data_IF_065160812620
#
_entry.id   IF_065160812620
#
_cell.length_a   1.000
_cell.length_b   1.000
_cell.length_c   1.000
_cell.angle_alpha   90.00
_cell.angle_beta   90.00
_cell.angle_gamma   90.00
#
_symmetry.space_group_name_H-M   'P 1'
#
loop_
_entity.id
_entity.type
_entity.pdbx_description
1 polymer ?
#
# COMPACT_ATOMS: atom_id res chain seq x y z
N UNK A 1 6.39 -0.19 -15.27
CA UNK A 1 5.68 -0.34 -13.87
C UNK A 1 4.33 0.63 -13.51
N UNK A 2 3.25 0.51 -13.36
CA UNK A 2 2.37 1.71 -12.85
C UNK A 2 2.12 1.02 -11.76
N UNK A 3 0.63 1.38 -10.88
CA UNK A 3 0.33 0.80 -9.92
C UNK A 3 -0.56 -0.61 -9.98
N UNK A 4 -1.55 -0.26 -11.44
CA UNK A 4 -2.57 -1.00 -12.10
C UNK A 4 -1.50 -2.07 -12.21
N UNK A 5 -0.45 -2.22 -13.09
CA UNK A 5 0.88 -3.44 -13.31
C UNK A 5 1.00 -4.29 -12.36
N UNK A 6 1.57 -3.88 -11.05
CA UNK A 6 2.60 -4.89 -10.47
C UNK A 6 1.05 -5.23 -9.60
N UNK A 7 -0.05 -4.67 -9.75
CA UNK A 7 -1.01 -5.23 -9.10
C UNK A 7 -2.10 -6.71 -9.28
N UNK A 8 -2.03 -6.23 -10.89
CA UNK A 8 -2.39 -7.11 -11.74
C UNK A 8 -1.27 -8.73 -12.11
N UNK A 9 -0.16 -8.45 -12.00
CA UNK A 9 1.04 -9.15 -11.74
C UNK A 9 0.73 -10.22 -10.21
N UNK A 10 0.48 -10.05 -8.95
CA UNK A 10 0.41 -9.79 -7.79
C UNK A 10 -0.74 -10.95 -7.80
N UNK A 11 -2.27 -10.34 -8.52
CA UNK A 11 -3.34 -10.67 -8.57
C UNK A 11 -3.39 -12.36 -9.19
N UNK A 12 -2.61 -12.13 -10.36
CA UNK A 12 -2.50 -13.85 -11.18
C UNK A 12 -1.75 -14.80 -10.75
N UNK A 13 -0.66 -14.21 -9.96
CA UNK A 13 0.04 -15.02 -9.23
C UNK A 13 -0.52 -15.63 -7.99
N UNK A 14 -1.59 -15.22 -7.56
CA UNK A 14 -2.17 -15.69 -6.63
C UNK A 14 -3.68 -16.51 -6.19
N UNK A 15 -4.18 -16.44 -7.57
CA UNK A 15 -5.24 -16.69 -8.17
C UNK A 15 -4.46 -16.85 -9.77
N UNK A 16 -3.92 -18.39 -10.28
CA UNK A 16 -3.78 -18.68 -11.51
C UNK A 16 -4.94 -18.82 -12.25
N UNK A 17 -5.60 -19.54 -11.32
CA UNK A 17 -7.02 -19.87 -12.52
C UNK A 17 -7.98 -19.32 -12.94
N UNK A 18 -7.65 -17.97 -12.60
CA UNK A 18 -8.52 -16.63 -12.13
C UNK A 18 -8.20 -15.71 -13.28
N UNK A 19 -9.26 -15.06 -14.16
CA UNK A 19 -8.91 -13.70 -14.43
C UNK A 19 -8.31 -12.85 -13.85
N UNK A 20 -7.19 -12.51 -13.50
CA UNK A 20 -6.80 -11.33 -12.50
C UNK A 20 -7.52 -9.91 -12.92
N UNK A 21 -8.26 -9.53 -13.87
CA UNK A 21 -8.83 -8.54 -13.96
C UNK A 21 -10.37 -8.20 -14.06
N UNK A 22 -11.19 -9.82 -13.77
CA UNK A 22 -12.03 -9.97 -12.68
C UNK A 22 -12.66 -9.82 -11.81
N UNK A 23 -11.20 -10.25 -11.09
CA UNK A 23 -10.90 -10.16 -9.31
C UNK A 23 -10.82 -8.15 -9.32
N UNK A 24 -10.05 -7.87 -9.82
CA UNK A 24 -9.84 -6.40 -9.62
C UNK A 24 -10.81 -5.48 -10.01
N UNK A 25 -11.63 -5.68 -10.81
CA UNK A 25 -12.87 -5.28 -11.37
C UNK A 25 -14.43 -5.30 -10.24
N UNK A 26 -14.23 -6.64 -9.41
CA UNK A 26 -15.22 -6.93 -8.30
C UNK A 26 -14.70 -6.27 -7.07
N UNK A 27 -13.01 -6.30 -6.85
CA UNK A 27 -12.41 -5.81 -5.32
C UNK A 27 -12.56 -4.18 -5.63
N UNK A 28 -13.56 -3.86 -4.67
CA UNK A 28 -13.35 -2.40 -4.20
C UNK A 28 -11.97 -1.80 -3.66
N UNK A 29 -11.78 -3.32 -3.12
CA UNK A 29 -10.66 -3.02 -1.84
C UNK A 29 -9.35 -2.66 -2.36
N UNK A 30 -9.09 -3.64 -3.63
CA UNK A 30 -7.90 -4.03 -4.88
C UNK A 30 -7.82 -2.77 -5.55
N UNK A 31 -9.23 -1.74 -6.19
CA UNK A 31 -9.48 -0.78 -6.40
C UNK A 31 -8.75 -0.14 -5.90
N UNK A 32 -8.96 0.51 -4.79
CA UNK A 32 -8.69 1.37 -3.68
C UNK A 32 -7.05 1.40 -3.86
N UNK A 33 -6.80 0.17 -3.35
CA UNK A 33 -4.94 0.13 -3.99
C UNK A 33 -4.60 0.53 -4.43
N UNK A 34 -4.87 0.24 -6.03
CA UNK A 34 -4.59 0.87 -7.02
C UNK A 34 -4.74 2.30 -7.39
N UNK A 35 -5.63 3.10 -6.76
CA UNK A 35 -5.35 4.40 -6.09
C UNK A 35 -4.12 4.91 -5.15
N UNK A 36 -3.98 4.53 -4.44
CA UNK A 36 -3.68 4.78 -3.24
C UNK A 36 -1.61 4.75 -3.30
N UNK A 37 -1.81 3.35 -4.31
CA UNK A 37 -0.35 3.10 -4.97
C UNK A 37 0.22 3.64 -6.05
N UNK A 38 -0.75 4.68 -6.72
CA UNK A 38 -0.34 5.73 -8.04
C UNK A 38 1.10 6.01 -7.79
N UNK A 39 1.82 6.25 -6.92
CA UNK A 39 3.42 6.88 -6.44
C UNK A 39 4.41 5.48 -6.90
N UNK A 40 3.66 4.22 -7.55
CA UNK A 40 4.57 3.73 -8.03
C UNK A 40 4.64 3.98 -9.32
N UNK A 41 5.58 4.61 -10.20
CA UNK A 41 5.68 4.65 -12.00
C UNK A 41 4.88 6.12 -11.84
N UNK A 42 4.32 7.27 -11.20
CA UNK A 42 4.47 8.28 -11.18
C UNK A 42 4.94 9.52 -11.03
N UNK A 43 5.36 10.47 -11.15
CA UNK A 43 6.23 11.92 -10.84
C UNK A 43 6.51 12.43 -9.59
N UNK A 44 7.13 13.01 -9.24
CA UNK A 44 8.07 13.93 -8.09
C UNK A 44 6.67 14.43 -7.42
N UNK A 45 5.40 14.43 -7.77
CA UNK A 45 4.61 15.23 -6.90
C UNK A 45 3.45 13.58 -6.52
N UNK A 46 3.67 12.81 -6.43
CA UNK A 46 3.26 11.51 -5.84
C UNK A 46 3.89 11.12 -5.05
N UNK A 47 3.54 11.38 -3.62
CA UNK A 47 3.69 10.82 -2.55
C UNK A 47 3.04 9.48 -2.01
N UNK A 48 3.94 8.51 -1.63
CA UNK A 48 3.05 7.16 -0.93
C UNK A 48 2.17 7.45 -0.12
N UNK A 49 0.85 6.95 0.01
CA UNK A 49 0.13 6.68 0.60
C UNK A 49 -0.29 6.35 2.08
N UNK A 50 0.73 5.49 2.59
CA UNK A 50 1.35 4.90 3.58
C UNK A 50 0.06 4.43 5.10
N UNK A 51 -0.10 6.15 4.90
CA UNK A 51 -1.47 6.60 6.13
C UNK A 51 -2.70 5.83 5.38
N UNK A 52 -2.59 5.65 4.52
CA UNK A 52 -4.09 4.80 4.15
C UNK A 52 -4.02 3.53 3.85
N UNK A 53 -2.91 2.95 3.20
CA UNK A 53 -2.60 1.58 3.15
C UNK A 53 -1.99 0.71 4.53
N UNK A 54 -1.39 1.35 5.02
CA UNK A 54 -0.97 0.65 6.48
C UNK A 54 -2.11 0.00 7.60
N UNK A 55 -3.14 0.94 7.49
CA UNK A 55 -4.44 0.84 8.61
C UNK A 55 -4.80 -0.80 7.83
N UNK A 56 -5.17 -0.90 6.79
CA UNK A 56 -6.08 -1.85 6.17
C UNK A 56 -4.96 -3.05 6.21
N UNK A 57 -3.77 -3.01 5.58
CA UNK A 57 -2.21 -3.89 5.68
C UNK A 57 -2.49 -4.76 7.16
N UNK A 58 -2.37 -3.84 8.12
CA UNK A 58 -2.11 -4.34 9.76
C UNK A 58 -3.31 -4.89 9.70
N UNK A 59 -4.80 -4.72 9.66
CA UNK A 59 -6.07 -5.24 10.21
C UNK A 59 -6.38 -6.76 9.29
N UNK A 60 -5.17 -6.82 8.41
CA UNK A 60 -5.77 -7.85 7.13
C UNK A 60 -4.88 -8.76 8.06
N UNK A 61 -3.52 -8.15 8.04
CA UNK A 61 -2.38 -9.20 8.65
C UNK A 61 -2.50 -9.54 10.22
N UNK A 62 -3.77 -8.96 10.71
CA UNK A 62 -4.12 -9.73 11.81
C UNK A 62 -5.35 -10.86 11.45
N UNK A 63 -6.13 -10.33 10.72
CA UNK A 63 -7.16 -11.24 10.13
C UNK A 63 -6.40 -12.87 9.89
N UNK A 64 -4.90 -12.66 9.00
CA UNK A 64 -4.44 -14.02 8.15
C UNK A 64 -3.84 -14.59 9.78
N UNK A 65 -2.76 -14.32 10.12
CA UNK A 65 -2.26 -14.37 11.61
C UNK A 65 -3.00 -15.29 12.53
N UNK A 66 -4.55 -15.01 12.24
CA UNK A 66 -5.15 -15.79 13.23
C UNK A 66 -6.48 -16.72 12.53
N UNK A 67 -6.11 -17.14 11.06
CA UNK A 67 -6.19 -18.10 10.33
C UNK A 67 -7.73 -18.16 10.00
N UNK A 68 -8.38 -16.55 9.72
CA UNK A 68 -9.81 -16.53 9.64
C UNK A 68 -10.02 -16.52 8.37
N UNK A 69 -9.50 -16.31 7.52
CA UNK A 69 -8.84 -16.85 5.61
C UNK A 69 -9.56 -18.51 5.66
N UNK A 70 -9.39 -19.16 6.66
CA UNK A 70 -9.64 -20.57 6.34
C UNK A 70 -10.74 -21.09 6.92
N UNK A 71 -11.18 -20.74 8.21
CA UNK A 71 -11.69 -21.10 9.62
C UNK A 71 -13.02 -20.68 9.95
N UNK A 72 -13.32 -19.37 9.21
CA UNK A 72 -14.56 -18.63 8.88
C UNK A 72 -15.07 -18.14 10.73
N UNK A 73 -14.40 -18.20 11.23
CA UNK A 73 -14.30 -17.83 13.09
C UNK A 73 -14.45 -16.27 13.35
N UNK A 74 -13.93 -16.04 12.25
CA UNK A 74 -14.35 -14.40 11.91
C UNK A 74 -15.12 -14.05 12.40
N UNK A 75 -16.24 -13.86 12.97
CA UNK A 75 -18.09 -13.51 13.26
C UNK A 75 -17.63 -13.91 14.84
N UNK A 76 -16.51 -14.65 15.29
CA UNK A 76 -16.51 -14.96 16.92
C UNK A 76 -15.90 -13.90 17.28
N UNK A 77 -14.71 -13.35 16.44
CA UNK A 77 -13.32 -12.52 16.70
C UNK A 77 -13.78 -11.33 17.66
N UNK A 78 -12.90 -10.74 18.58
CA UNK A 78 -13.56 -9.89 20.16
C UNK A 78 -12.85 -8.49 19.26
N UNK A 79 -12.21 -8.81 17.99
CA UNK A 79 -11.47 -7.59 17.22
C UNK A 79 -9.94 -7.52 17.73
N UNK A 80 -9.01 -6.68 17.35
CA UNK A 80 -7.67 -6.27 17.20
C UNK A 80 -7.85 -5.10 18.24
N UNK A 81 -6.93 -5.45 19.14
CA UNK A 81 -6.32 -4.19 20.09
C UNK A 81 -5.67 -2.99 19.01
N UNK A 82 -6.44 -1.94 19.15
CA UNK A 82 -5.63 -0.54 18.72
C UNK A 82 -4.33 -0.37 18.98
N UNK A 83 -3.83 -0.90 20.07
CA UNK A 83 -2.06 -0.30 20.31
C UNK A 83 -1.14 -1.42 20.01
N UNK A 84 -1.88 -2.58 19.15
CA UNK A 84 -1.02 -3.73 18.55
C UNK A 84 -0.94 -3.29 17.22
N UNK A 85 -2.64 -3.11 16.35
CA UNK A 85 -2.41 -2.47 15.11
C UNK A 85 -1.61 -1.37 14.65
N UNK A 86 -1.65 -0.11 15.80
CA UNK A 86 -0.93 1.01 15.69
C UNK A 86 0.75 0.32 15.40
N UNK A 87 1.25 -0.07 16.73
CA UNK A 87 2.77 -0.19 16.75
C UNK A 87 3.19 -1.07 15.68
N UNK A 88 2.55 -1.97 15.11
CA UNK A 88 2.63 -2.54 13.91
C UNK A 88 2.91 -2.15 12.65
N UNK A 89 1.70 -0.82 12.45
CA UNK A 89 1.79 0.47 11.41
C UNK A 89 3.43 0.46 11.46
N UNK A 90 3.43 1.53 12.51
CA UNK A 90 5.01 2.25 12.83
C UNK A 90 6.19 1.62 12.67
N UNK A 91 6.05 0.04 12.60
CA UNK A 91 7.30 -1.27 12.25
C UNK A 91 7.48 -0.83 10.93
N UNK A 92 6.33 -0.82 9.92
CA UNK A 92 6.19 -0.92 8.64
C UNK A 92 7.22 -0.02 7.92
N UNK A 93 8.02 -0.28 6.84
CA UNK A 93 9.06 0.61 5.91
C UNK A 93 8.08 2.03 5.82
N UNK A 94 8.92 2.94 6.18
CA UNK A 94 8.15 4.46 6.09
C UNK A 94 6.88 4.69 6.84
N UNK A 95 6.90 3.89 7.96
CA UNK A 95 6.11 3.83 9.07
C UNK A 95 5.99 4.85 9.64
N UNK A 96 7.10 4.79 10.40
CA UNK A 96 7.71 5.06 11.67
C UNK A 96 6.78 6.62 12.22
N UNK A 97 6.56 7.33 11.54
CA UNK A 97 6.11 8.73 11.34
C UNK A 97 4.64 8.97 11.45
N UNK A 98 3.62 7.80 11.18
CA UNK A 98 2.17 8.03 10.74
C UNK A 98 1.64 7.97 11.94
N UNK A 99 0.52 8.64 11.74
CA UNK A 99 -0.68 9.13 12.94
C UNK A 99 -1.66 8.21 12.51
N UNK A 100 -2.53 8.09 13.83
CA UNK A 100 -3.36 7.27 13.78
C UNK A 100 -4.96 7.66 12.88
N UNK A 101 -4.97 8.68 12.28
CA UNK A 101 -5.96 9.12 11.82
C UNK A 101 -6.43 8.19 10.71
N UNK A 102 -5.80 7.20 10.14
CA UNK A 102 -5.96 6.28 8.91
C UNK A 102 -7.11 5.57 9.69
N UNK A 103 -6.44 4.74 11.08
CA UNK A 103 -7.66 3.77 11.53
C UNK A 103 -9.16 4.41 12.09
N UNK A 104 -9.01 5.61 12.11
CA UNK A 104 -9.65 6.52 12.96
C UNK A 104 -11.03 6.51 11.89
N UNK A 105 -11.07 7.61 10.96
CA UNK A 105 -12.22 7.76 9.99
C UNK A 105 -10.98 7.77 8.63
N UNK A 106 -10.41 8.30 8.96
CA UNK A 106 -9.60 8.91 7.37
C UNK A 106 -9.62 8.05 6.30
N UNK A 107 -9.00 6.40 6.20
CA UNK A 107 -9.34 5.71 5.49
C UNK A 107 -10.85 5.06 4.54
N UNK A 108 -11.91 5.12 5.89
CA UNK A 108 -13.14 4.71 5.52
C UNK A 108 -13.92 6.28 4.75
N UNK A 109 -13.17 7.37 5.20
CA UNK A 109 -14.00 8.90 4.73
C UNK A 109 -13.59 8.72 2.69
N UNK A 110 -12.23 8.61 3.20
CA UNK A 110 -11.63 8.48 1.42
C UNK A 110 -12.59 7.57 0.77
N UNK A 111 -12.41 5.85 0.98
CA UNK A 111 -12.64 5.02 0.71
C UNK A 111 -14.14 5.66 -0.43
N UNK A 112 -15.22 6.11 1.04
CA UNK A 112 -16.59 6.32 0.47
C UNK A 112 -16.61 7.04 -0.68
N UNK A 113 -15.63 8.19 -0.91
CA UNK A 113 -15.23 9.47 -1.61
C UNK A 113 -15.22 8.60 -3.16
N UNK A 114 -14.17 7.44 -3.29
CA UNK A 114 -13.85 6.80 -4.64
C UNK A 114 -14.63 5.85 -5.07
N UNK A 115 -15.46 5.62 -3.90
CA UNK A 115 -16.87 4.70 -4.67
C UNK A 115 -18.39 5.58 -4.19
N UNK A 116 -18.13 6.96 -3.94
CA UNK A 116 -19.90 7.33 -3.72
C UNK A 116 -21.38 6.53 -4.96
N UNK A 117 -20.31 7.03 -6.18
CA UNK A 117 -21.37 6.49 -7.43
C UNK A 117 -21.88 4.71 -7.21
N UNK A 118 -20.94 4.54 -6.55
CA UNK A 118 -21.69 2.78 -6.82
C UNK A 118 -23.02 2.55 -5.32
N UNK A 119 -22.88 3.35 -4.24
CA UNK A 119 -24.07 3.27 -3.73
C UNK A 119 -23.28 2.03 -2.66
N UNK A 120 -22.10 1.96 -2.24
CA UNK A 120 -21.84 0.94 -1.70
C UNK A 120 -21.70 1.37 0.36
N UNK A 121 -22.18 0.46 0.84
CA UNK A 121 -22.52 0.93 2.43
C UNK A 121 -21.14 0.71 3.29
N UNK A 122 -20.55 -0.66 2.67
CA UNK A 122 -19.25 -1.16 3.58
C UNK A 122 -17.80 -0.33 3.37
N UNK A 123 -17.23 -0.60 3.95
CA UNK A 123 -16.24 -0.09 4.48
C UNK A 123 -14.78 -0.75 5.10
N UNK A 124 -13.59 -0.42 5.11
CA UNK A 124 -12.60 -1.31 4.97
C UNK A 124 -12.65 -1.50 6.49
N UNK A 125 -12.90 -0.88 7.36
CA UNK A 125 -12.38 -0.32 8.80
C UNK A 125 -13.62 -0.96 9.62
N UNK A 126 -13.66 -1.29 10.42
CA UNK A 126 -15.17 -1.21 11.63
C UNK A 126 -13.91 -1.06 12.99
N UNK A 127 -15.07 -0.13 13.41
CA UNK A 127 -14.26 0.19 15.12
C UNK A 127 -14.93 0.46 15.83
N UNK A 128 -14.77 -0.37 17.49
CA UNK A 128 -15.35 0.56 18.48
C UNK A 128 -14.90 1.07 19.48
N UNK A 129 -15.53 2.46 19.36
CA UNK A 129 -14.90 3.60 20.19
C UNK A 129 -14.66 3.12 21.85
N UNK A 130 -16.01 2.33 22.58
CA UNK A 130 -15.75 1.72 24.10
C UNK A 130 -14.60 1.22 23.97
N UNK A 131 -15.05 -0.23 23.52
CA UNK A 131 -13.77 -1.18 23.67
C UNK A 131 -12.13 -0.85 22.65
N UNK A 132 -12.15 -0.27 22.50
CA UNK A 132 -11.20 0.32 21.19
C UNK A 132 -10.74 -0.87 20.44
N UNK A 133 -11.34 -1.86 19.95
CA UNK A 133 -11.47 -2.49 19.22
C UNK A 133 -11.75 -2.62 17.51
N UNK A 134 -10.97 -3.00 16.75
CA UNK A 134 -11.16 -3.10 15.14
C UNK A 134 -10.87 -4.02 14.40
N UNK A 135 -12.05 -3.96 13.61
CA UNK A 135 -11.98 -5.21 12.28
C UNK A 135 -11.84 -4.75 10.32
N UNK A 136 -11.45 -5.13 9.87
CA UNK A 136 -11.24 -5.47 8.58
C UNK A 136 -12.74 -5.81 8.40
N UNK A 137 -12.96 -4.91 7.29
CA UNK A 137 -14.39 -5.43 6.55
C UNK A 137 -14.09 -6.88 5.96
N UNK A 138 -14.73 -7.74 6.35
CA UNK A 138 -14.54 -9.13 5.76
C UNK A 138 -15.48 -8.90 4.51
N UNK A 139 -16.45 -8.06 3.97
CA UNK A 139 -17.40 -8.36 2.95
C UNK A 139 -16.56 -7.48 1.97
N UNK A 140 -15.77 -6.93 2.64
CA UNK A 140 -14.56 -6.47 1.14
C UNK A 140 -13.42 -7.53 0.78
N UNK A 141 -13.55 -8.75 1.91
CA UNK A 141 -12.19 -9.77 1.33
C UNK A 141 -12.83 -11.03 0.48
N UNK A 142 -13.57 -10.79 1.14
CA UNK A 142 -14.75 -11.94 0.29
C UNK A 142 -15.27 -11.65 -1.34
N UNK A 143 -14.96 -12.46 -2.08
CA UNK A 143 -15.92 -11.80 -3.44
C UNK A 143 -16.40 -13.17 -3.99
N UNK A 144 -16.80 -13.31 -4.90
CA UNK A 144 -18.19 -14.35 -5.35
C UNK A 144 -17.77 -14.32 -7.11
N UNK A 145 -16.58 -14.81 -7.88
CA UNK A 145 -16.09 -14.77 -8.95
C UNK A 145 -16.79 -15.98 -9.70
N UNK A 146 -17.68 -15.82 -10.79
CA UNK A 146 -18.62 -16.95 -11.56
C UNK A 146 -18.83 -18.08 -10.60
N UNK A 147 -19.67 -17.82 -9.27
CA UNK A 147 -20.00 -18.48 -7.99
C UNK A 147 -19.33 -19.26 -6.98
N UNK A 148 -17.74 -19.08 -7.35
CA UNK A 148 -16.86 -19.43 -6.53
C UNK A 148 -16.60 -18.19 -5.55
N UNK A 149 -16.42 -18.35 -4.11
CA UNK A 149 -15.59 -17.59 -3.09
C UNK A 149 -14.60 -17.66 -3.21
N UNK A 150 -14.02 -16.46 -3.13
CA UNK A 150 -12.61 -16.43 -2.79
C UNK A 150 -12.51 -15.20 -1.63
N UNK A 151 -10.92 -15.59 -1.11
CA UNK A 151 -10.64 -14.79 0.11
C UNK A 151 -9.35 -14.01 -0.67
N UNK A 152 -9.68 -12.09 -0.71
CA UNK A 152 -8.52 -12.00 -1.14
C UNK A 152 -7.50 -11.42 0.10
N UNK A 153 -7.79 -11.86 0.90
CA UNK A 153 -6.92 -11.31 2.13
C UNK A 153 -4.96 -11.20 2.07
N UNK A 154 -4.77 -12.62 1.54
CA UNK A 154 -3.48 -12.72 1.18
C UNK A 154 -2.81 -12.07 0.51
N UNK A 155 -3.53 -11.78 -0.88
CA UNK A 155 -3.09 -10.79 -2.28
C UNK A 155 -3.37 -9.14 -1.82
N UNK A 156 -4.09 -8.76 -0.84
CA UNK A 156 -4.16 -7.40 0.22
C UNK A 156 -2.48 -7.47 0.62
N UNK A 157 -1.97 -8.78 1.24
CA UNK A 157 -0.74 -8.41 1.77
C UNK A 157 0.09 -8.36 1.11
N UNK A 158 -0.01 -9.37 -0.43
CA UNK A 158 1.15 -9.66 -1.33
C UNK A 158 1.51 -7.95 -2.20
N UNK A 159 0.21 -7.82 -2.63
CA UNK A 159 0.18 -6.01 -2.99
C UNK A 159 0.81 -4.63 -2.36
N UNK A 160 0.46 -5.26 -0.93
CA UNK A 160 1.25 -4.19 0.26
C UNK A 160 2.56 -4.13 0.37
N UNK A 161 3.11 -5.64 0.16
CA UNK A 161 4.67 -6.07 0.32
C UNK A 161 5.25 -5.77 -1.23
N UNK A 162 4.82 -5.92 -1.97
CA UNK A 162 5.64 -5.83 -3.27
C UNK A 162 5.45 -4.13 -3.50
N UNK A 163 4.13 -3.26 -3.09
CA UNK A 163 4.41 -1.92 -2.83
C UNK A 163 5.86 -1.68 -2.04
N UNK A 164 5.70 -2.27 -0.93
CA UNK A 164 6.98 -1.76 0.02
C UNK A 164 8.30 -1.81 -0.64
N UNK A 165 8.50 -3.48 -1.52
CA UNK A 165 9.38 -4.10 -2.17
C UNK A 165 10.28 -2.72 -3.06
N UNK A 166 9.16 -2.35 -4.10
CA UNK A 166 9.60 -1.22 -5.48
C UNK A 166 9.57 0.06 -4.62
N UNK A 167 9.33 0.36 -3.78
CA UNK A 167 9.76 1.90 -2.97
C UNK A 167 10.94 1.48 -2.38
N UNK A 168 11.67 0.52 -1.69
CA UNK A 168 12.22 0.38 -0.68
C UNK A 168 13.63 0.32 -2.02
N UNK A 169 13.45 -0.61 -3.21
CA UNK A 169 14.15 -0.66 -4.07
C UNK A 169 14.70 1.02 -4.86
N UNK A 170 13.50 1.34 -5.37
CA UNK A 170 14.19 2.92 -5.57
C UNK A 170 15.11 3.75 -5.16
N UNK A 171 14.63 3.76 -3.57
CA UNK A 171 15.46 4.23 -2.76
C UNK A 171 17.44 3.71 -2.24
N UNK A 172 17.00 2.23 -2.58
CA UNK A 172 18.19 1.79 -2.09
C UNK A 172 19.37 2.20 -3.77
N UNK A 173 18.92 2.11 -4.58
CA UNK A 173 19.38 2.39 -6.50
C UNK A 173 19.59 3.92 -6.24
N UNK A 174 19.20 4.94 -6.15
CA UNK A 174 19.31 6.02 -5.64
C UNK A 174 20.37 6.29 -4.58
N UNK A 175 20.88 5.60 -3.20
CA UNK A 175 21.81 5.36 -2.16
C UNK A 175 22.54 5.05 -2.89
N UNK A 176 22.72 3.91 -3.64
CA UNK A 176 23.75 3.47 -4.31
C UNK A 176 25.15 4.20 -5.48
N UNK A 177 23.79 4.94 -5.70
CA UNK A 177 24.24 5.91 -7.50
C UNK A 177 25.10 6.87 -6.54
N UNK A 178 24.36 7.32 -5.27
CA UNK A 178 25.08 8.68 -4.41
C UNK A 178 26.57 8.53 -3.73
N UNK A 179 26.53 6.51 -3.35
CA UNK A 179 27.77 6.07 -2.86
C UNK A 179 28.80 6.05 -4.13
N UNK A 180 28.27 5.68 -5.30
CA UNK A 180 29.37 5.55 -6.53
C UNK A 180 30.03 6.58 -6.60
N UNK A 181 29.36 8.04 -6.94
CA UNK A 181 29.46 9.28 -7.37
C UNK A 181 30.33 9.88 -6.18
N UNK A 182 29.84 9.74 -4.68
CA UNK A 182 30.97 10.51 -3.91
C UNK A 182 32.07 10.09 -4.36
N UNK A 183 32.23 8.59 -4.59
CA UNK A 183 33.52 7.95 -4.96
C UNK A 183 34.57 8.10 -5.61
N UNK A 184 33.86 8.60 -6.88
CA UNK A 184 34.29 8.54 -8.55
C UNK A 184 34.02 10.12 -8.93
N UNK A 185 33.06 11.17 -8.41
CA UNK A 185 32.81 12.35 -9.16
C UNK A 185 33.93 13.26 -9.78
N UNK A 186 35.44 12.97 -9.13
CA UNK A 186 37.03 14.20 -10.06
C UNK A 186 36.79 13.75 -11.18
N UNK A 187 36.70 11.98 -11.74
CA UNK A 187 37.14 10.77 -12.94
C UNK A 187 35.74 11.05 -13.80
N UNK A 188 34.69 11.17 -12.91
CA UNK A 188 33.15 10.65 -13.30
C UNK A 188 32.00 12.31 -13.76
N UNK A 189 32.80 13.95 -13.35
CA UNK A 189 31.97 14.65 -13.28
C UNK A 189 31.10 14.56 -14.02
N UNK A 190 30.95 14.52 -15.34
CA UNK A 190 29.60 14.43 -16.28
C UNK A 190 28.54 13.70 -15.76
N UNK A 191 28.91 12.30 -15.45
CA UNK A 191 27.71 11.54 -15.41
C UNK A 191 27.34 11.63 -13.90
N UNK A 192 27.97 12.40 -13.22
CA UNK A 192 27.40 12.97 -11.46
C UNK A 192 26.36 14.13 -11.49
N UNK A 193 26.77 14.68 -12.25
CA UNK A 193 25.81 16.07 -12.43
C UNK A 193 24.59 15.12 -13.59
N UNK A 194 24.54 14.75 -14.33
CA UNK A 194 23.27 14.05 -15.46
C UNK A 194 22.75 13.26 -14.24
N UNK A 195 23.47 12.30 -13.55
CA UNK A 195 22.81 11.77 -12.13
C UNK A 195 21.92 12.34 -11.80
N UNK A 196 22.37 13.97 -11.25
CA UNK A 196 21.47 14.78 -9.86
C UNK A 196 20.65 14.69 -10.87
N UNK A 197 20.84 15.82 -11.73
CA UNK A 197 19.64 16.30 -12.99
C UNK A 197 18.75 15.29 -13.39
N UNK A 198 18.77 14.33 -12.98
CA UNK A 198 17.70 12.90 -13.58
C UNK A 198 16.65 13.27 -12.31
N UNK A 199 17.41 13.10 -11.00
CA UNK A 199 16.35 12.83 -9.64
C UNK A 199 15.83 14.77 -9.67
N UNK A 200 15.85 15.18 -10.46
CA UNK A 200 15.03 16.55 -10.75
C UNK A 200 13.76 16.48 -11.45
N UNK A 201 14.11 15.09 -12.27
CA UNK A 201 12.93 15.27 -13.58
C UNK A 201 11.42 15.11 -12.81
N UNK A 202 10.38 15.78 -13.61
CA UNK A 202 9.24 15.56 -12.78
C UNK A 202 8.40 13.76 -12.60
N UNK A 203 8.92 12.45 -13.14
CA UNK A 203 8.63 11.97 -13.07
C UNK A 203 9.39 10.49 -11.77
N UNK A 204 10.62 11.19 -10.97
CA UNK A 204 11.15 10.53 -10.16
C UNK A 204 10.27 10.65 -9.12
N UNK A 205 10.97 9.85 -7.74
CA UNK A 205 10.06 9.65 -6.56
C UNK A 205 10.04 11.25 -5.79
N UNK A 206 9.15 11.62 -4.91
CA UNK A 206 8.94 12.75 -4.58
C UNK A 206 9.99 12.82 -3.61
N UNK A 207 10.06 11.92 -2.59
CA UNK A 207 11.10 12.41 -1.22
C UNK A 207 12.22 12.20 -2.17
N UNK A 208 13.02 11.38 -3.06
CA UNK A 208 14.32 11.73 -3.37
C UNK A 208 14.31 13.09 -4.11
N UNK A 209 13.16 13.86 -4.76
CA UNK A 209 13.40 14.75 -5.22
C UNK A 209 13.28 16.09 -4.23
N UNK A 210 12.30 15.86 -3.20
CA UNK A 210 12.92 16.79 -2.01
C UNK A 210 14.04 16.86 -1.48
N UNK A 211 14.55 15.63 -1.30
CA UNK A 211 15.94 15.92 -0.81
C UNK A 211 17.17 16.23 -1.61
N UNK A 212 16.85 16.20 -3.03
CA UNK A 212 17.86 16.30 -3.69
C UNK A 212 17.82 18.17 -3.70
N UNK A 213 16.53 18.61 -4.44
CA UNK A 213 16.30 19.91 -4.59
C UNK A 213 16.87 20.63 -2.96
N UNK A 214 16.35 19.43 -2.00
CA UNK A 214 16.81 20.71 -0.70
C UNK A 214 18.71 20.84 -0.39
N UNK A 215 19.49 19.74 -0.90
CA UNK A 215 20.68 19.99 -0.82
C UNK A 215 21.44 20.86 -2.01
N UNK A 216 20.73 21.33 -3.18
CA UNK A 216 21.28 22.31 -4.59
C UNK A 216 20.68 23.55 -4.02
N UNK A 217 19.67 23.61 -3.25
CA UNK A 217 19.61 25.30 -2.55
C UNK A 217 20.25 25.59 -1.57
#
# INVERSE_FOLDING_TARGET
>A
MTSKEFITEVVQKDFPDIEAEKIIEQSYLIQYLIYKMRSVGKSSKARGSYGSIYPIYTLVEDYVNKGFDKNGKYKDYEGAIFTEIFSRQRELPFGEKLQNHGFNNRVNDDFRKYFARYNINDVPIIRNLETQRYWINENLLILDIDGQKINIAKSIMNITEKYIELKIGKFNTFFKNCNYFKNNYLSKEKEAIDFIRKQLNPDVDARIFEIVSFCIL
#
